data_IF_850265927584
#
_entry.id   IF_850265927584
#
_cell.length_a   1.000
_cell.length_b   1.000
_cell.length_c   1.000
_cell.angle_alpha   90.00
_cell.angle_beta   90.00
_cell.angle_gamma   90.00
#
_symmetry.space_group_name_H-M   'P 1'
#
loop_
_entity.id
_entity.type
_entity.pdbx_description
1 polymer ?
#
# COMPACT_ATOMS: atom_id res chain seq x y z
N UNK A 1 43.96 -17.78 -26.64
CA UNK A 1 43.14 -16.67 -26.88
C UNK A 1 41.71 -16.80 -26.06
N UNK A 2 41.71 -16.23 -24.65
CA UNK A 2 40.61 -16.89 -23.69
C UNK A 2 39.64 -15.47 -24.46
N UNK A 3 38.20 -15.79 -25.01
CA UNK A 3 37.25 -14.31 -24.87
C UNK A 3 36.56 -14.39 -23.69
N UNK A 4 37.28 -13.01 -23.22
CA UNK A 4 36.25 -12.36 -21.96
C UNK A 4 35.13 -12.43 -22.60
N UNK A 5 34.36 -13.22 -22.40
CA UNK A 5 32.85 -12.79 -22.57
C UNK A 5 31.86 -11.70 -21.21
N UNK A 6 31.83 -10.83 -21.56
CA UNK A 6 30.96 -9.28 -21.13
C UNK A 6 30.25 -9.72 -20.29
N UNK A 7 31.14 -9.34 -18.40
CA UNK A 7 30.83 -10.08 -16.82
C UNK A 7 28.85 -9.78 -17.02
N UNK A 8 28.05 -8.64 -17.72
CA UNK A 8 26.76 -8.77 -18.07
C UNK A 8 26.45 -10.36 -18.63
N UNK A 9 26.65 -10.36 -20.02
CA UNK A 9 26.11 -11.59 -20.77
C UNK A 9 26.19 -13.15 -20.08
N UNK A 10 27.52 -13.21 -19.21
CA UNK A 10 27.49 -14.18 -18.39
C UNK A 10 26.27 -14.34 -17.82
N UNK A 11 26.10 -13.25 -16.80
CA UNK A 11 25.21 -13.08 -15.80
C UNK A 11 23.57 -13.02 -16.50
N UNK A 12 23.49 -12.58 -17.65
CA UNK A 12 22.15 -12.89 -18.27
C UNK A 12 22.32 -14.53 -18.50
N UNK A 13 23.22 -15.35 -19.09
CA UNK A 13 22.86 -16.42 -19.51
C UNK A 13 23.38 -17.58 -17.81
N UNK A 14 23.78 -17.03 -17.13
CA UNK A 14 23.68 -17.92 -16.09
C UNK A 14 22.14 -17.77 -15.26
N UNK A 15 21.49 -16.69 -15.17
CA UNK A 15 20.06 -16.56 -14.89
C UNK A 15 19.27 -17.80 -15.22
N UNK A 16 19.28 -17.69 -17.04
CA UNK A 16 18.53 -18.25 -18.01
C UNK A 16 18.97 -19.69 -17.71
N UNK A 17 20.05 -19.92 -17.36
CA UNK A 17 20.30 -21.70 -17.05
C UNK A 17 19.52 -21.80 -15.54
N UNK A 18 19.77 -21.31 -14.37
CA UNK A 18 19.17 -21.26 -13.33
C UNK A 18 17.13 -21.10 -13.99
N UNK A 19 16.62 -20.57 -14.57
CA UNK A 19 14.79 -20.52 -14.40
C UNK A 19 15.22 -22.17 -15.32
N UNK A 20 15.72 -22.28 -16.29
CA UNK A 20 15.31 -23.65 -17.51
C UNK A 20 15.73 -24.45 -16.26
N UNK A 21 16.98 -24.33 -15.46
CA UNK A 21 16.53 -25.86 -14.76
C UNK A 21 15.91 -25.62 -13.38
N UNK A 22 15.06 -24.98 -13.42
CA UNK A 22 14.56 -24.52 -12.17
C UNK A 22 14.92 -24.85 -10.80
N UNK A 23 16.64 -24.12 -10.96
CA UNK A 23 17.15 -24.12 -9.65
C UNK A 23 16.66 -23.29 -8.46
N UNK A 24 16.39 -24.40 -7.57
CA UNK A 24 15.94 -23.56 -6.00
C UNK A 24 16.78 -22.41 -5.60
N UNK A 25 16.40 -21.43 -5.02
CA UNK A 25 17.83 -20.08 -5.13
C UNK A 25 16.91 -19.90 -3.37
N UNK A 26 18.08 -19.35 -1.92
CA UNK A 26 17.67 -18.60 -1.03
C UNK A 26 17.17 -17.31 -1.50
N UNK A 27 16.42 -16.59 -0.57
CA UNK A 27 16.03 -15.22 -0.88
C UNK A 27 17.61 -14.23 -0.49
N UNK A 28 18.55 -14.50 -0.02
CA UNK A 28 19.28 -13.67 -0.35
C UNK A 28 20.35 -14.09 -1.38
N UNK A 29 20.47 -14.77 -1.88
CA UNK A 29 20.95 -15.44 -3.00
C UNK A 29 19.96 -14.28 -4.35
N UNK A 30 18.59 -14.26 -4.19
CA UNK A 30 17.90 -13.50 -4.85
C UNK A 30 18.45 -12.04 -4.70
N UNK A 31 18.53 -11.94 -3.36
CA UNK A 31 18.96 -10.42 -3.42
C UNK A 31 20.46 -9.69 -3.42
N UNK A 32 21.35 -10.84 -3.74
CA UNK A 32 22.66 -10.30 -4.20
C UNK A 32 22.57 -10.49 -6.00
N UNK A 33 21.42 -11.59 -6.60
CA UNK A 33 21.01 -11.13 -7.90
C UNK A 33 20.82 -9.89 -8.43
N UNK A 34 19.69 -9.24 -7.59
CA UNK A 34 18.73 -8.24 -7.95
C UNK A 34 19.96 -6.65 -7.84
N UNK A 35 21.11 -6.86 -6.53
CA UNK A 35 21.85 -6.19 -6.13
C UNK A 35 22.84 -6.04 -7.90
N UNK A 36 23.41 -7.24 -8.29
CA UNK A 36 24.45 -7.29 -9.33
C UNK A 36 23.14 -6.44 -10.59
N UNK A 37 21.94 -7.09 -10.73
CA UNK A 37 21.34 -6.74 -11.88
C UNK A 37 21.44 -5.10 -12.12
N UNK A 38 20.69 -4.45 -10.98
CA UNK A 38 20.86 -2.73 -11.22
C UNK A 38 22.46 -2.34 -10.84
N UNK A 39 23.31 -2.69 -10.81
CA UNK A 39 24.84 -2.22 -11.25
C UNK A 39 25.35 -2.29 -12.56
N UNK A 40 24.57 -3.27 -13.22
CA UNK A 40 24.30 -3.57 -14.68
C UNK A 40 23.29 -3.23 -15.95
N UNK A 41 22.44 -2.25 -14.80
CA UNK A 41 21.66 -1.45 -15.65
C UNK A 41 20.49 -2.32 -16.15
N UNK A 42 20.16 -3.06 -15.19
CA UNK A 42 18.79 -3.94 -15.60
C UNK A 42 17.75 -3.40 -14.68
N UNK A 43 16.84 -3.38 -15.14
CA UNK A 43 15.53 -2.83 -14.20
C UNK A 43 15.33 -4.41 -14.05
N UNK A 44 14.53 -5.20 -12.32
CA UNK A 44 14.78 -5.76 -11.32
C UNK A 44 13.69 -6.88 -12.10
N UNK A 45 13.23 -6.52 -13.40
CA UNK A 45 12.44 -7.56 -14.64
C UNK A 45 12.80 -8.66 -14.71
N UNK A 46 14.25 -8.47 -14.83
CA UNK A 46 15.14 -9.70 -15.81
C UNK A 46 15.47 -10.59 -14.80
N UNK A 47 15.19 -10.24 -12.98
CA UNK A 47 15.81 -11.16 -12.33
C UNK A 47 14.34 -11.71 -11.41
N UNK A 48 13.70 -11.03 -11.33
CA UNK A 48 12.44 -11.23 -10.47
C UNK A 48 11.03 -12.60 -11.48
N UNK A 49 11.13 -12.30 -12.89
CA UNK A 49 10.13 -13.61 -13.88
C UNK A 49 11.26 -14.80 -14.20
N UNK A 50 10.44 -15.88 -12.83
CA UNK A 50 11.02 -17.31 -13.33
C UNK A 50 11.98 -17.85 -12.52
N UNK A 51 12.98 -17.40 -11.88
CA UNK A 51 13.58 -17.42 -10.73
C UNK A 51 12.71 -18.86 -9.69
N UNK A 52 12.58 -19.89 -9.45
CA UNK A 52 12.66 -20.69 -8.32
C UNK A 52 13.07 -20.40 -7.04
N UNK A 53 12.01 -19.75 -6.08
CA UNK A 53 13.03 -18.75 -4.86
C UNK A 53 12.33 -19.46 -3.84
N UNK A 54 12.96 -19.71 -2.36
CA UNK A 54 12.80 -20.21 -1.38
C UNK A 54 11.66 -19.11 -0.62
N UNK A 55 11.17 -18.86 -1.33
CA UNK A 55 10.45 -17.15 -1.03
C UNK A 55 10.13 -17.38 1.02
N UNK A 56 10.66 -16.28 1.46
CA UNK A 56 10.47 -16.22 3.41
C UNK A 56 8.62 -16.01 3.59
N UNK A 57 8.45 -16.42 4.59
CA UNK A 57 6.58 -16.30 4.71
C UNK A 57 6.04 -14.99 4.56
N UNK A 58 4.98 -14.55 3.87
CA UNK A 58 4.59 -13.48 3.89
C UNK A 58 4.41 -12.92 5.40
N UNK A 59 4.73 -11.67 5.92
CA UNK A 59 4.67 -10.62 6.84
C UNK A 59 4.18 -9.62 6.45
N UNK A 60 2.30 -9.53 6.77
CA UNK A 60 1.44 -8.65 6.66
C UNK A 60 2.41 -7.57 8.08
N UNK A 61 2.71 -7.64 8.73
CA UNK A 61 3.73 -6.68 9.68
C UNK A 61 4.67 -5.66 8.72
N UNK A 62 5.36 -6.02 7.74
CA UNK A 62 6.00 -5.16 6.83
C UNK A 62 5.24 -4.51 6.59
N UNK A 63 6.30 -2.95 6.54
CA UNK A 63 5.75 -1.79 6.17
C UNK A 63 7.12 -1.19 5.03
N UNK A 64 8.28 -1.80 4.86
CA UNK A 64 9.16 -1.36 3.53
C UNK A 64 8.86 -1.13 2.58
N UNK A 65 7.37 -1.20 2.34
CA UNK A 65 7.60 -1.19 0.94
C UNK A 65 7.88 0.17 0.44
N UNK A 66 8.07 -0.17 -1.19
CA UNK A 66 8.83 1.29 -1.66
C UNK A 66 8.32 2.63 -1.57
N UNK A 67 6.85 2.15 -1.64
CA UNK A 67 6.30 3.25 -2.39
C UNK A 67 4.42 2.76 -0.82
N UNK A 68 3.52 3.63 -0.88
CA UNK A 68 2.48 3.37 -0.77
C UNK A 68 1.84 1.57 -0.72
N UNK A 69 0.91 1.12 -0.08
CA UNK A 69 0.27 -0.32 0.08
C UNK A 69 -0.74 0.29 0.43
N UNK A 70 -1.40 -1.36 0.75
CA UNK A 70 -2.78 -1.59 1.48
C UNK A 70 -3.87 -1.32 0.73
N UNK A 71 -5.03 -0.50 1.68
CA UNK A 71 -5.91 0.12 1.22
C UNK A 71 -5.70 1.38 0.52
N UNK A 72 -4.50 2.40 1.52
CA UNK A 72 -4.19 3.67 0.93
C UNK A 72 -3.58 3.54 -0.55
N UNK A 73 -3.30 2.57 -1.21
CA UNK A 73 -2.25 2.42 -2.65
C UNK A 73 -3.54 2.02 -3.28
N UNK A 74 -4.55 1.31 -2.99
CA UNK A 74 -5.69 1.16 -3.62
C UNK A 74 -6.47 2.46 -3.49
N UNK A 75 -6.88 3.13 -2.99
CA UNK A 75 -7.44 4.37 -2.87
C UNK A 75 -6.61 5.46 -3.93
N UNK A 76 -4.99 5.31 -3.88
CA UNK A 76 -4.28 6.11 -4.72
C UNK A 76 -4.34 5.75 -6.27
N UNK A 77 -4.63 4.24 -6.80
CA UNK A 77 -4.97 3.91 -8.07
C UNK A 77 -6.22 4.33 -8.35
N UNK A 78 -7.00 4.78 -7.27
CA UNK A 78 -8.91 4.98 -8.08
C UNK A 78 -8.86 6.37 -9.11
N UNK A 79 -7.98 6.58 -9.96
CA UNK A 79 -8.05 7.37 -11.20
C UNK A 79 -9.45 7.15 -12.04
N UNK A 80 -9.45 8.75 -13.22
CA UNK A 80 -10.59 8.65 -13.66
C UNK A 80 -11.25 7.43 -14.69
N UNK A 81 -9.90 6.63 -15.31
CA UNK A 81 -10.44 5.67 -15.66
C UNK A 81 -11.01 4.36 -14.93
N UNK A 82 -10.78 4.62 -13.56
CA UNK A 82 -11.29 3.34 -12.77
C UNK A 82 -12.62 3.24 -12.63
N UNK A 83 -12.98 1.64 -12.80
CA UNK A 83 -14.11 1.51 -12.91
C UNK A 83 -14.46 0.19 -11.40
N UNK A 84 -13.35 0.28 -10.49
CA UNK A 84 -13.91 -0.36 -9.53
C UNK A 84 -14.20 -1.47 -9.57
N UNK A 85 -13.67 -2.52 -10.62
CA UNK A 85 -13.97 -3.62 -11.07
C UNK A 85 -13.24 -4.83 -10.47
N UNK A 86 -13.44 -5.67 -10.77
CA UNK A 86 -12.75 -6.65 -9.88
C UNK A 86 -11.16 -6.81 -10.41
N UNK A 87 -11.12 -6.63 -11.59
CA UNK A 87 -9.71 -6.42 -12.38
C UNK A 87 -9.10 -5.72 -11.77
N UNK A 88 -9.43 -4.41 -11.72
CA UNK A 88 -9.10 -3.10 -10.46
C UNK A 88 -8.03 -3.46 -9.81
N UNK A 89 -9.24 -4.39 -8.89
CA UNK A 89 -8.19 -5.12 -7.60
C UNK A 89 -7.46 -5.78 -7.77
N UNK A 90 -7.64 -6.41 -9.11
CA UNK A 90 -6.94 -7.66 -9.18
C UNK A 90 -5.57 -7.39 -9.36
N UNK A 91 -5.36 -6.31 -10.18
CA UNK A 91 -3.88 -5.22 -10.16
C UNK A 91 -3.21 -4.71 -8.61
N UNK A 92 -4.01 -4.01 -8.10
CA UNK A 92 -3.45 -3.59 -6.84
C UNK A 92 -2.88 -5.33 -6.59
N UNK A 93 -3.97 -5.83 -6.17
CA UNK A 93 -4.13 -7.37 -5.29
C UNK A 93 -2.06 -8.18 -5.76
N UNK A 94 -2.14 -7.70 -6.89
CA UNK A 94 -0.63 -8.21 -7.47
C UNK A 94 0.30 -7.38 -7.50
N UNK A 95 0.52 -6.36 -7.37
CA UNK A 95 1.28 -5.32 -6.92
C UNK A 95 2.35 -5.22 -6.07
N UNK A 96 2.69 -6.70 -5.92
CA UNK A 96 4.25 -6.92 -4.68
C UNK A 96 5.45 -6.07 -5.40
N UNK A 97 6.12 -5.47 -4.40
CA UNK A 97 7.35 -4.94 -5.00
C UNK A 97 8.71 -5.85 -4.99
N UNK A 98 9.68 -5.35 -6.28
CA UNK A 98 10.28 -6.16 -6.02
C UNK A 98 11.09 -6.67 -4.90
N UNK A 99 11.26 -7.90 -5.05
CA UNK A 99 11.94 -9.01 -3.82
C UNK A 99 11.54 -9.26 -2.59
N UNK A 100 9.80 -8.91 -2.53
CA UNK A 100 8.64 -9.29 -2.05
C UNK A 100 8.20 -10.76 -2.27
N UNK A 101 7.67 -11.73 -1.27
CA UNK A 101 7.13 -13.12 -1.48
C UNK A 101 6.21 -12.89 -1.69
N UNK A 102 5.97 -13.54 -3.26
CA UNK A 102 4.67 -13.64 -3.71
C UNK A 102 3.32 -13.19 -3.11
N UNK A 103 2.34 -12.68 -2.97
CA UNK A 103 1.19 -12.14 -2.12
C UNK A 103 1.11 -11.20 -1.49
N UNK A 104 2.31 -10.66 -0.82
CA UNK A 104 2.46 -9.32 0.25
C UNK A 104 1.35 -8.87 0.04
N UNK A 105 1.41 -7.97 -1.30
CA UNK A 105 0.73 -6.69 -1.39
C UNK A 105 -1.20 -7.47 -1.04
N UNK A 106 -1.14 -8.94 -1.95
CA UNK A 106 -2.71 -9.10 -1.46
C UNK A 106 -3.39 -9.40 0.33
N UNK A 107 -1.85 -9.45 1.00
CA UNK A 107 -2.31 -10.48 2.74
C UNK A 107 -2.43 -8.59 3.06
N UNK A 108 -1.71 -7.96 2.69
CA UNK A 108 -1.36 -6.62 3.29
C UNK A 108 -2.89 -6.09 3.43
N UNK A 109 -3.47 -5.73 2.24
CA UNK A 109 -4.29 -5.50 1.64
C UNK A 109 -5.72 -6.38 1.98
N UNK A 110 -5.68 -7.34 2.00
CA UNK A 110 -6.62 -8.39 3.01
C UNK A 110 -6.60 -7.42 4.39
N UNK A 111 -5.30 -8.16 4.90
CA UNK A 111 -5.39 -6.98 5.97
C UNK A 111 -6.16 -5.82 6.71
N UNK A 112 -6.03 -5.26 5.83
CA UNK A 112 -6.51 -3.66 5.65
C UNK A 112 -7.98 -3.66 5.88
N UNK A 113 -8.54 -4.67 4.68
CA UNK A 113 -9.68 -4.69 4.17
C UNK A 113 -10.38 -5.59 5.49
N UNK A 114 -9.56 -6.44 5.90
CA UNK A 114 -10.56 -7.32 7.36
C UNK A 114 -10.52 -6.38 8.79
N UNK A 115 -9.59 -5.44 8.86
CA UNK A 115 -9.51 -4.59 9.92
C UNK A 115 -11.05 -3.60 9.99
N UNK A 116 -11.09 -2.80 8.79
CA UNK A 116 -12.45 -2.18 8.73
C UNK A 116 -13.67 -2.77 8.40
N UNK A 117 -13.61 -4.27 7.89
CA UNK A 117 -15.10 -4.87 7.53
C UNK A 117 -15.41 -5.63 9.43
N UNK A 118 -14.68 -5.91 10.09
CA UNK A 118 -14.93 -6.10 11.64
C UNK A 118 -14.76 -4.90 12.33
N UNK A 119 -14.71 -4.09 12.21
CA UNK A 119 -14.82 -3.16 12.96
C UNK A 119 -15.85 -2.82 13.37
N UNK A 120 -16.65 -2.03 14.43
CA UNK A 120 -17.61 -1.81 14.63
C UNK A 120 -17.93 0.17 13.92
N UNK A 121 -17.24 0.47 13.28
CA UNK A 121 -17.68 1.95 12.38
C UNK A 121 -19.26 1.49 11.36
N UNK A 122 -19.81 3.00 11.75
CA UNK A 122 -21.09 2.40 10.42
C UNK A 122 -20.86 2.30 9.15
N UNK A 123 -21.54 2.05 8.33
CA UNK A 123 -21.10 1.85 6.87
C UNK A 123 -21.00 2.92 6.43
N UNK A 124 -21.78 4.35 6.70
CA UNK A 124 -21.56 5.66 6.17
C UNK A 124 -20.26 6.10 6.32
N UNK A 125 -19.60 5.60 7.80
CA UNK A 125 -17.88 5.97 7.97
C UNK A 125 -17.35 5.30 7.06
N UNK A 126 -17.48 3.93 6.84
CA UNK A 126 -16.36 3.45 5.64
C UNK A 126 -16.48 4.50 4.57
N UNK A 127 -17.49 3.92 4.02
CA UNK A 127 -17.99 5.01 2.99
C UNK A 127 -17.33 6.77 3.00
N UNK A 128 -17.50 6.94 3.44
CA UNK A 128 -17.01 8.63 3.92
C UNK A 128 -15.90 8.28 3.88
N UNK A 129 -15.15 7.15 4.52
CA UNK A 129 -13.52 7.00 4.58
C UNK A 129 -13.11 6.72 3.03
N UNK A 130 -13.61 6.34 2.41
CA UNK A 130 -13.63 6.09 0.99
C UNK A 130 -13.49 6.89 -0.09
N UNK A 131 -14.98 7.65 0.12
CA UNK A 131 -14.72 8.69 -0.38
C UNK A 131 -13.58 10.11 -0.72
N UNK A 132 -13.38 9.91 0.53
CA UNK A 132 -12.35 11.22 1.41
C UNK A 132 -10.65 10.66 0.88
N UNK A 133 -10.50 9.31 0.53
CA UNK A 133 -9.25 8.95 0.16
C UNK A 133 -8.87 8.43 -1.48
N UNK A 134 -10.35 8.76 -1.89
CA UNK A 134 -10.07 8.24 -3.39
C UNK A 134 -11.12 8.49 -4.33
N UNK A 135 -10.74 9.28 -5.85
CA UNK A 135 -12.02 10.08 -6.68
C UNK A 135 -13.30 8.99 -6.91
N UNK A 136 -12.93 8.31 -6.85
CA UNK A 136 -14.40 7.29 -6.97
C UNK A 136 -14.96 6.66 -5.80
N UNK A 137 -16.19 6.62 -5.84
CA UNK A 137 -17.36 6.29 -4.86
C UNK A 137 -17.49 5.03 -4.35
N UNK A 138 -17.55 3.62 -5.17
CA UNK A 138 -17.64 2.26 -5.07
C UNK A 138 -18.82 1.91 -5.73
N UNK A 139 -19.02 0.89 -5.99
CA UNK A 139 -20.49 0.61 -6.74
C UNK A 139 -20.86 -0.26 -5.43
N UNK A 140 -22.09 0.31 -4.48
CA UNK A 140 -22.58 0.05 -3.54
C UNK A 140 -21.77 0.57 -2.48
N UNK A 141 -22.53 -0.09 -1.21
CA UNK A 141 -22.02 0.33 0.07
C UNK A 141 -20.83 0.01 0.50
N UNK A 142 -19.87 0.82 1.25
CA UNK A 142 -18.23 1.01 1.54
C UNK A 142 -17.83 -0.59 2.26
N UNK A 143 -19.42 -1.60 2.77
CA UNK A 143 -18.78 -2.66 3.07
C UNK A 143 -19.21 -3.62 2.20
N UNK A 144 -20.02 -3.73 1.09
CA UNK A 144 -20.18 -4.51 0.13
C UNK A 144 -18.43 -4.42 -0.77
N UNK A 145 -18.12 -2.90 -0.99
CA UNK A 145 -16.69 -2.51 -1.81
C UNK A 145 -15.90 -3.53 -0.42
N UNK A 146 -15.41 -3.18 0.95
CA UNK A 146 -14.60 -3.85 1.35
C UNK A 146 -14.65 -5.97 0.99
N UNK A 147 -15.53 -6.51 0.99
CA UNK A 147 -15.44 -7.69 0.66
C UNK A 147 -15.33 -8.20 -0.17
N UNK A 148 -16.02 -7.42 -1.25
CA UNK A 148 -15.31 -7.34 -3.02
C UNK A 148 -13.45 -7.48 -2.72
N UNK A 149 -13.16 -6.47 -2.22
CA UNK A 149 -11.81 -6.42 -2.34
C UNK A 149 -11.36 -7.45 -1.25
N UNK A 150 -11.66 -8.12 -0.05
CA UNK A 150 -11.10 -9.15 0.72
C UNK A 150 -11.51 -10.08 -0.07
N UNK A 151 -12.63 -10.90 -0.86
CA UNK A 151 -12.45 -11.80 -2.03
C UNK A 151 -11.55 -12.00 -2.95
N UNK A 152 -11.15 -10.70 -3.51
CA UNK A 152 -10.25 -10.41 -4.66
C UNK A 152 -8.64 -10.89 -4.21
N UNK A 153 -8.48 -10.71 -3.11
CA UNK A 153 -7.58 -10.84 -2.37
C UNK A 153 -7.21 -12.44 -1.80
N UNK A 154 -8.30 -12.72 -1.83
CA UNK A 154 -8.28 -14.01 -0.98
C UNK A 154 -8.22 -15.64 -2.25
N UNK A 155 -8.61 -14.63 -3.37
CA UNK A 155 -8.75 -15.52 -4.78
C UNK A 155 -6.92 -15.87 -5.40
N UNK A 156 -6.44 -14.30 -5.11
CA UNK A 156 -4.93 -14.09 -4.99
C UNK A 156 -4.10 -14.96 -4.21
N UNK A 157 -4.36 -14.93 -3.31
CA UNK A 157 -3.09 -15.62 -2.68
C UNK A 157 -3.76 -16.84 -2.55
N UNK A 158 -4.74 -17.80 -2.94
CA UNK A 158 -5.22 -19.34 -2.70
C UNK A 158 -4.13 -19.67 -4.43
N UNK A 159 -4.22 -18.97 -4.99
CA UNK A 159 -3.13 -18.97 -6.99
C UNK A 159 -2.06 -19.24 -6.22
N UNK A 160 -1.37 -17.54 -5.24
CA UNK A 160 0.12 -17.60 -5.36
C UNK A 160 0.80 -18.35 -4.21
N UNK A 161 -0.05 -18.47 -3.23
CA UNK A 161 0.63 -19.06 -1.48
C UNK A 161 -0.48 -20.36 -0.94
N UNK A 162 -0.97 -21.23 -1.85
CA UNK A 162 -2.53 -22.02 -1.35
C UNK A 162 -2.42 -22.15 0.09
N UNK A 163 -0.87 -22.20 1.09
CA UNK A 163 -0.98 -22.68 2.42
C UNK A 163 -0.84 -21.38 3.38
N UNK A 164 -1.17 -20.33 2.73
CA UNK A 164 -1.83 -18.75 3.31
C UNK A 164 -2.56 -18.89 4.19
N UNK A 165 -2.27 -18.13 5.44
CA UNK A 165 -3.84 -18.47 6.12
C UNK A 165 -3.68 -17.20 7.04
N UNK A 166 -4.88 -16.09 6.29
CA UNK A 166 -4.86 -14.73 6.64
C UNK A 166 -4.87 -14.80 8.24
N UNK A 167 -4.44 -13.71 8.86
CA UNK A 167 -3.77 -13.60 10.06
C UNK A 167 -3.95 -12.01 10.21
N UNK A 168 -4.70 -11.56 11.02
CA UNK A 168 -5.28 -9.92 11.21
C UNK A 168 -3.96 -10.03 12.35
N UNK A 169 -3.17 -9.30 12.59
CA UNK A 169 -2.23 -8.58 13.63
C UNK A 169 -3.11 -7.97 14.51
N UNK A 170 -2.52 -7.70 15.83
CA UNK A 170 -2.73 -6.90 16.73
C UNK A 170 -3.08 -5.72 15.90
N UNK A 171 -3.19 -4.43 16.06
CA UNK A 171 -2.86 -2.96 15.78
C UNK A 171 -1.81 -2.60 16.62
N UNK A 172 -1.41 -1.71 15.82
CA UNK A 172 0.23 -0.86 16.40
C UNK A 172 0.03 0.65 17.19
N UNK A 173 -0.94 0.12 18.59
CA UNK A 173 -1.15 1.34 18.60
C UNK A 173 -0.03 2.62 19.60
N UNK A 174 1.27 2.13 19.27
CA UNK A 174 2.06 2.97 20.12
C UNK A 174 2.03 4.50 19.46
N UNK A 175 1.37 4.41 18.76
CA UNK A 175 1.47 6.15 17.72
C UNK A 175 0.26 6.50 17.58
N UNK A 176 -0.85 6.16 18.59
CA UNK A 176 -2.40 6.66 18.09
C UNK A 176 -2.18 8.11 18.87
N UNK A 177 -1.70 8.20 19.64
CA UNK A 177 -2.16 9.67 20.18
C UNK A 177 -1.13 10.87 19.21
N UNK A 178 -0.31 9.92 18.93
CA UNK A 178 0.57 11.19 17.78
C UNK A 178 -0.33 11.39 16.51
N UNK A 179 -0.50 10.08 15.91
CA UNK A 179 -1.41 10.16 14.17
C UNK A 179 -2.77 11.16 15.06
N UNK A 180 -3.53 10.90 16.08
CA UNK A 180 -4.49 11.74 16.33
C UNK A 180 -4.34 13.10 16.45
N UNK A 181 -3.41 13.42 16.66
CA UNK A 181 -2.70 14.68 16.60
C UNK A 181 -3.09 15.62 15.84
N UNK A 182 -2.23 15.15 14.57
CA UNK A 182 -1.95 15.47 13.26
C UNK A 182 -3.68 15.35 12.62
N UNK A 183 -4.56 14.34 12.63
CA UNK A 183 -5.61 14.50 12.16
C UNK A 183 -6.61 15.79 12.98
N UNK A 184 -6.46 16.03 14.22
CA UNK A 184 -7.41 17.43 14.71
C UNK A 184 -6.59 18.31 14.55
N UNK A 185 -5.22 18.19 14.22
CA UNK A 185 -5.20 19.80 13.96
C UNK A 185 -5.23 20.38 12.36
N UNK A 186 -5.76 18.96 11.86
CA UNK A 186 -5.75 19.46 9.96
C UNK A 186 -7.51 19.60 10.09
N UNK A 187 -8.01 19.03 11.21
CA UNK A 187 -9.21 19.08 10.86
C UNK A 187 -10.15 20.44 10.65
N UNK A 188 -9.81 21.53 11.50
CA UNK A 188 -10.15 22.46 11.09
C UNK A 188 -10.06 23.42 9.45
N UNK A 189 -9.22 23.14 9.02
CA UNK A 189 -8.57 23.74 7.98
C UNK A 189 -9.03 23.11 6.33
N UNK A 190 -9.52 22.11 7.06
CA UNK A 190 -10.90 20.70 5.91
C UNK A 190 -12.10 21.23 6.22
N UNK A 191 -12.57 21.92 7.13
CA UNK A 191 -13.60 21.86 7.46
C UNK A 191 -15.09 22.65 6.57
N UNK A 192 -14.40 23.14 5.13
CA UNK A 192 -15.57 23.87 4.67
C UNK A 192 -15.06 23.25 3.39
N UNK A 193 -14.41 22.05 3.07
CA UNK A 193 -14.01 21.58 1.94
C UNK A 193 -15.21 20.30 1.68
N UNK A 194 -15.77 19.80 0.23
CA UNK A 194 -16.48 18.62 0.63
C UNK A 194 -16.44 17.82 -0.77
N UNK A 195 -15.85 16.41 -0.20
CA UNK A 195 -15.48 15.44 -1.22
C UNK A 195 -16.69 15.10 -1.98
N UNK A 196 -16.57 15.43 -3.17
CA UNK A 196 -17.46 14.82 -4.47
C UNK A 196 -17.65 13.94 -5.44
N UNK A 197 -16.94 12.82 -4.80
CA UNK A 197 -16.98 11.41 -5.53
C UNK A 197 -18.66 11.16 -6.57
N UNK A 198 -18.95 11.60 -7.80
CA UNK A 198 -19.60 11.13 -8.63
C UNK A 198 -20.72 11.95 -7.95
N UNK A 199 -20.67 12.92 -7.76
CA UNK A 199 -22.27 13.71 -7.16
C UNK A 199 -23.24 13.42 -6.16
N UNK A 200 -22.44 13.14 -5.10
CA UNK A 200 -22.33 12.56 -3.87
C UNK A 200 -21.38 13.52 -2.88
N UNK A 201 -22.12 14.19 -2.76
CA UNK A 201 -21.28 15.51 -1.57
C UNK A 201 -21.00 14.75 -0.53
N UNK A 202 -19.58 14.22 0.01
CA UNK A 202 -19.39 13.87 1.90
C UNK A 202 -18.71 15.05 2.32
N UNK A 203 -18.82 15.79 3.14
CA UNK A 203 -18.39 16.77 3.55
C UNK A 203 -17.30 16.11 4.24
N UNK A 204 -16.47 17.41 4.62
CA UNK A 204 -14.90 16.23 4.76
C UNK A 204 -14.99 16.31 6.28
N UNK A 205 -15.37 16.84 7.02
CA UNK A 205 -15.53 16.57 8.65
C UNK A 205 -16.06 15.54 8.58
N UNK A 206 -16.84 14.73 8.27
CA UNK A 206 -17.43 13.33 8.50
C UNK A 206 -16.25 12.45 7.96
N UNK A 207 -15.27 12.40 6.97
CA UNK A 207 -14.06 11.51 6.71
C UNK A 207 -13.16 12.03 7.94
N UNK A 208 -13.14 13.01 8.48
CA UNK A 208 -12.17 13.82 9.61
C UNK A 208 -12.61 12.84 10.66
N UNK A 209 -13.66 12.88 11.37
CA UNK A 209 -14.61 12.32 12.27
C UNK A 209 -13.97 10.43 11.93
N UNK A 210 -14.71 9.54 10.70
CA UNK A 210 -14.30 8.69 10.69
C UNK A 210 -12.85 8.05 10.76
N UNK A 211 -11.55 8.92 10.12
CA UNK A 211 -10.52 8.76 10.29
C UNK A 211 -10.09 8.47 11.78
N UNK A 212 -10.53 9.74 12.50
CA UNK A 212 -9.98 9.94 13.87
C UNK A 212 -10.84 8.78 14.80
N UNK A 213 -11.52 7.84 14.39
CA UNK A 213 -12.69 6.69 14.88
C UNK A 213 -10.96 5.61 14.76
N UNK A 214 -10.81 5.88 13.07
CA UNK A 214 -9.89 4.57 12.83
C UNK A 214 -8.34 4.60 13.68
N UNK A 215 -7.89 5.29 13.59
CA UNK A 215 -6.80 5.61 14.83
C UNK A 215 -7.20 5.31 15.98
N UNK A 216 -7.94 5.87 16.59
CA UNK A 216 -8.52 5.56 18.06
C UNK A 216 -8.88 3.96 18.17
N UNK A 217 -9.64 3.36 17.75
CA UNK A 217 -10.26 2.41 17.79
C UNK A 217 -10.28 0.99 17.32
N UNK A 218 -9.42 1.21 15.47
CA UNK A 218 -9.49 -0.06 15.27
C UNK A 218 -7.65 -0.32 14.47
N UNK A 219 -7.02 0.81 14.36
CA UNK A 219 -5.50 0.89 13.70
C UNK A 219 -4.95 2.33 13.59
N UNK A 220 -4.02 2.69 14.14
CA UNK A 220 -3.21 4.35 13.50
C UNK A 220 -2.54 4.10 12.58
N UNK A 221 -1.79 3.40 12.04
CA UNK A 221 -0.93 2.75 10.90
C UNK A 221 -2.11 3.34 9.67
N UNK A 222 -3.41 2.19 9.97
CA UNK A 222 -4.05 2.21 8.39
C UNK A 222 -4.92 3.92 8.74
N UNK A 223 -4.86 4.37 9.67
CA UNK A 223 -5.70 5.85 9.66
C UNK A 223 -4.37 6.86 9.65
N UNK A 224 -3.65 6.52 9.66
CA UNK A 224 -2.54 7.39 9.45
C UNK A 224 -1.99 7.75 7.85
N UNK A 225 -2.12 6.14 7.20
CA UNK A 225 -2.26 6.04 5.70
C UNK A 225 -3.37 6.66 5.16
N UNK A 226 -4.38 6.17 5.59
CA UNK A 226 -5.91 7.05 4.66
C UNK A 226 -5.68 7.97 5.09
N UNK A 227 -5.07 8.93 5.89
CA UNK A 227 -5.24 10.53 6.53
C UNK A 227 -4.09 11.37 5.16
N UNK A 228 -2.88 10.78 5.02
CA UNK A 228 -1.99 11.41 4.50
C UNK A 228 -2.82 10.79 2.77
N UNK A 229 -3.10 10.16 2.31
CA UNK A 229 -3.85 9.58 1.08
C UNK A 229 -5.39 10.82 0.91
N UNK A 230 -5.91 11.36 2.06
CA UNK A 230 -7.40 12.30 1.94
C UNK A 230 -6.67 13.37 1.79
N UNK A 231 -5.40 14.13 2.66
CA UNK A 231 -4.64 15.06 2.51
C UNK A 231 -4.59 15.15 0.98
N UNK A 232 -3.76 14.27 0.00
CA UNK A 232 -3.47 14.31 -1.39
C UNK A 232 -4.57 14.60 -2.16
N UNK A 233 -5.67 14.06 -1.96
CA UNK A 233 -6.68 14.15 -2.62
C UNK A 233 -7.55 15.10 -2.47
N UNK A 234 -8.02 15.84 -1.11
CA UNK A 234 -8.38 17.13 -0.89
C UNK A 234 -6.83 18.25 -0.81
N UNK A 235 -6.17 18.17 -1.58
CA UNK A 235 -5.18 18.88 -1.76
C UNK A 235 -4.58 20.12 -1.11
N UNK A 236 -4.70 19.45 0.54
CA UNK A 236 -4.13 20.62 1.94
C UNK A 236 -3.22 21.24 1.88
N UNK A 237 -2.67 22.16 1.35
CA UNK A 237 -1.58 22.76 2.08
C UNK A 237 -0.31 22.08 3.32
N UNK A 238 0.72 22.13 3.24
CA UNK A 238 1.45 21.91 4.66
C UNK A 238 2.60 22.43 4.43
N UNK A 239 3.13 23.28 6.33
CA UNK A 239 3.84 23.49 5.95
C UNK A 239 5.12 22.82 6.42
N UNK A 240 6.55 23.12 5.98
CA UNK A 240 7.51 22.37 6.15
C UNK A 240 7.75 21.25 7.65
N UNK A 241 7.01 22.11 8.76
CA UNK A 241 7.28 21.26 9.99
C UNK A 241 6.19 20.21 9.97
N UNK A 242 4.87 20.37 9.35
CA UNK A 242 4.08 19.31 9.44
C UNK A 242 4.48 18.19 8.86
N UNK A 243 5.16 18.62 7.97
CA UNK A 243 5.57 17.15 6.50
C UNK A 243 6.82 16.53 7.60
N UNK A 244 7.79 17.17 7.99
CA UNK A 244 8.75 16.62 8.82
C UNK A 244 8.20 15.23 10.09
N UNK A 245 7.34 16.15 10.55
CA UNK A 245 6.43 15.23 11.71
C UNK A 245 5.51 14.21 10.59
N UNK A 246 4.69 14.42 9.88
CA UNK A 246 4.58 12.88 8.96
C UNK A 246 6.10 12.11 8.76
N UNK A 247 6.86 12.22 8.13
CA UNK A 247 7.96 11.72 8.22
C UNK A 247 8.30 11.36 9.16
N UNK A 248 8.93 11.43 10.63
CA UNK A 248 9.14 11.17 11.42
C UNK A 248 8.07 9.78 11.60
N UNK A 249 6.67 10.05 11.91
CA UNK A 249 6.15 8.83 12.23
C UNK A 249 5.62 7.97 11.11
N UNK A 250 5.90 8.29 10.09
CA UNK A 250 6.61 7.08 8.49
C UNK A 250 7.26 6.33 9.53
N UNK A 251 8.59 6.77 9.53
CA UNK A 251 9.94 6.08 9.71
C UNK A 251 9.77 5.34 11.26
N UNK A 252 8.45 5.68 12.14
CA UNK A 252 8.71 5.02 13.52
C UNK A 252 7.65 3.46 13.28
N UNK A 253 6.92 3.88 12.32
CA UNK A 253 6.15 2.72 11.61
C UNK A 253 7.04 1.85 10.50
N UNK A 254 8.01 2.47 10.01
CA UNK A 254 8.80 1.76 9.61
C UNK A 254 8.53 1.85 7.91
N UNK A 255 7.74 2.86 7.89
CA UNK A 255 7.67 2.75 6.10
C UNK A 255 8.57 3.15 5.18
N UNK A 256 8.61 2.74 4.01
CA UNK A 256 9.51 2.85 2.85
C UNK A 256 9.74 4.10 2.73
N UNK A 257 11.01 4.54 1.60
CA UNK A 257 11.42 6.07 1.76
C UNK A 257 10.50 7.07 1.05
N UNK A 258 9.70 6.62 -0.48
CA UNK A 258 8.95 7.34 -0.82
C UNK A 258 7.10 7.51 0.01
N UNK A 259 7.07 6.56 1.13
CA UNK A 259 5.78 6.51 1.35
C UNK A 259 4.86 7.75 2.00
N UNK A 260 5.64 8.55 2.45
CA UNK A 260 5.55 9.96 3.00
C UNK A 260 5.85 11.03 1.82
N UNK A 261 6.46 10.90 1.11
CA UNK A 261 7.09 11.71 -0.34
C UNK A 261 5.76 11.87 -0.98
N UNK A 262 4.94 11.16 -1.05
CA UNK A 262 3.50 11.08 -2.18
C UNK A 262 2.77 12.52 -1.68
N UNK A 263 2.93 13.23 -0.50
CA UNK A 263 2.34 14.32 0.25
C UNK A 263 3.85 15.69 -0.40
N UNK A 264 4.29 15.25 -0.41
CA UNK A 264 5.74 16.57 -0.98
C UNK A 264 5.30 17.42 -1.42
N UNK A 265 4.55 17.59 -2.43
CA UNK A 265 3.76 18.48 -4.04
C UNK A 265 2.99 18.95 -3.03
N UNK A 266 2.31 18.75 -1.84
CA UNK A 266 1.67 19.70 -0.64
C UNK A 266 2.24 20.80 0.17
N UNK A 267 3.68 20.87 -0.06
CA UNK A 267 4.27 21.69 0.67
C UNK A 267 4.54 23.09 0.06
N UNK A 268 3.94 23.99 0.72
CA UNK A 268 4.03 25.63 0.61
C UNK A 268 5.50 26.09 0.42
N UNK A 269 5.29 26.25 -0.64
CA UNK A 269 6.61 26.88 -1.60
C UNK A 269 6.16 28.27 -0.91
N UNK A 270 7.57 29.11 0.39
CA UNK A 270 7.06 30.33 0.18
C UNK A 270 7.66 31.49 -0.71
#
# INVERSE_FOLDING_TARGET
MAVHAHPELAFRLFLRALKACSVRIDKERYDRFQALGDRFGYHGFLIDTGLDVAWPPIDTARRDALWDFGLSRLAGQAHWEWHGSREDIRMAAEGDDLGQTPGSAAAVLLEDALRLLRSALPDAAVSALWSGASDWSGTGDGRDWLRLIADVCRERLREVVPAYRPVVAPARTELAGLVLREVRETAPTVADKVVSPHWRPVPATEVMDALEHVVTRIDPDLGFRLFLRVLNHLRVSLTQEQYDRYQAIGERFGYGAYHVSDVDCLIETG
#
